data_IF_496851327892
#
_entry.id   IF_496851327892
#
_cell.length_a   1.000
_cell.length_b   1.000
_cell.length_c   1.000
_cell.angle_alpha   90.00
_cell.angle_beta   90.00
_cell.angle_gamma   90.00
#
_symmetry.space_group_name_H-M   'P 1'
#
loop_
_entity.id
_entity.type
_entity.pdbx_description
1 polymer ?
#
# COMPACT_ATOMS: atom_id res chain seq x y z
N UNK A 1 -5.98 22.04 8.72
CA UNK A 1 -7.00 23.11 7.71
C UNK A 1 -6.10 23.66 6.34
N UNK A 2 -4.81 23.41 6.81
CA UNK A 2 -3.50 24.19 5.97
C UNK A 2 -3.23 22.76 4.75
N UNK A 3 -3.98 21.64 5.63
CA UNK A 3 -3.55 20.34 4.46
C UNK A 3 -4.90 19.96 3.42
N UNK A 4 -5.25 20.04 3.70
CA UNK A 4 -6.71 19.49 2.89
C UNK A 4 -6.75 20.94 2.02
N UNK A 5 -6.74 22.25 2.23
CA UNK A 5 -6.42 23.22 1.48
C UNK A 5 -5.50 22.97 -0.25
N UNK A 6 -4.25 22.90 0.56
CA UNK A 6 -3.53 22.46 -0.13
C UNK A 6 -3.76 21.50 -1.48
N UNK A 7 -4.45 20.68 -0.86
CA UNK A 7 -5.02 19.07 -1.11
C UNK A 7 -5.81 19.78 -2.49
N UNK A 8 -6.67 20.64 -2.38
CA UNK A 8 -7.62 20.85 -3.33
C UNK A 8 -7.15 21.89 -4.08
N UNK A 9 -6.10 22.96 -3.88
CA UNK A 9 -5.66 24.03 -4.56
C UNK A 9 -4.54 22.80 -5.67
N UNK A 10 -3.94 22.11 -5.08
CA UNK A 10 -3.14 21.05 -5.87
C UNK A 10 -4.32 20.33 -7.10
N UNK A 11 -4.79 19.89 -6.67
CA UNK A 11 -6.51 19.07 -7.22
C UNK A 11 -6.52 19.99 -8.28
N UNK A 12 -7.41 21.01 -8.02
CA UNK A 12 -7.34 21.86 -9.17
C UNK A 12 -6.62 22.69 -10.15
N UNK A 13 -4.95 22.82 -9.83
CA UNK A 13 -4.63 23.37 -10.55
C UNK A 13 -3.97 22.04 -11.45
N UNK A 14 -4.17 20.65 -11.24
CA UNK A 14 -4.44 20.07 -12.41
C UNK A 14 -5.50 19.01 -12.94
N UNK A 15 -6.87 20.15 -12.81
CA UNK A 15 -8.10 19.98 -13.32
C UNK A 15 -8.22 18.68 -13.03
N UNK A 16 -7.93 17.72 -11.80
CA UNK A 16 -8.74 16.89 -11.04
C UNK A 16 -9.73 17.17 -10.09
N UNK A 17 -10.77 16.66 -11.24
CA UNK A 17 -11.85 16.57 -9.64
C UNK A 17 -11.70 15.30 -8.37
N UNK A 18 -11.98 15.72 -7.32
CA UNK A 18 -12.47 15.09 -6.02
C UNK A 18 -12.99 15.29 -5.06
N UNK A 19 -13.37 14.44 -4.53
CA UNK A 19 -14.11 14.31 -3.02
C UNK A 19 -12.99 14.36 -2.15
N UNK A 20 -12.68 15.95 -1.58
CA UNK A 20 -11.87 15.33 -0.03
C UNK A 20 -12.30 15.66 1.08
N UNK A 21 -13.77 15.36 1.24
CA UNK A 21 -14.45 15.59 2.30
C UNK A 21 -14.73 17.21 2.53
N UNK A 22 -15.72 17.47 3.70
CA UNK A 22 -15.98 18.32 3.64
C UNK A 22 -15.39 19.67 4.03
N UNK A 23 -14.14 19.05 4.92
CA UNK A 23 -13.37 19.23 6.09
C UNK A 23 -12.00 18.88 6.50
N UNK A 24 -10.96 19.18 7.01
CA UNK A 24 -9.62 18.58 7.31
C UNK A 24 -10.30 17.80 8.49
N UNK A 25 -9.59 16.66 8.21
CA UNK A 25 -10.01 15.39 9.51
C UNK A 25 -9.32 14.58 9.55
N UNK A 26 -8.89 13.98 10.56
CA UNK A 26 -7.80 12.87 10.67
C UNK A 26 -8.51 11.17 10.74
N UNK A 27 -8.04 10.89 9.55
CA UNK A 27 -8.63 9.60 8.73
C UNK A 27 -9.05 8.46 9.58
N UNK A 28 -8.40 8.08 10.88
CA UNK A 28 -8.74 7.37 11.61
C UNK A 28 -9.62 7.02 12.71
N UNK A 29 -9.97 8.52 13.45
CA UNK A 29 -10.59 8.56 14.35
C UNK A 29 -12.31 9.26 13.47
N UNK A 30 -11.64 9.90 12.73
CA UNK A 30 -12.83 10.98 11.52
C UNK A 30 -12.76 10.62 10.57
N UNK A 31 -12.86 9.24 9.93
CA UNK A 31 -13.61 8.42 8.48
C UNK A 31 -14.71 9.43 7.72
N UNK A 32 -14.26 10.02 6.80
CA UNK A 32 -15.58 11.05 6.10
C UNK A 32 -16.01 10.03 4.46
N UNK A 33 -15.66 9.33 4.69
CA UNK A 33 -16.05 8.16 3.86
C UNK A 33 -16.39 7.03 4.21
N UNK A 34 -16.88 6.82 5.03
CA UNK A 34 -16.96 5.42 5.62
C UNK A 34 -17.86 4.23 4.72
N UNK A 35 -18.76 5.07 3.55
CA UNK A 35 -19.03 3.86 2.25
C UNK A 35 -18.46 3.86 1.13
N UNK A 36 -17.18 4.34 1.11
CA UNK A 36 -16.31 4.01 -0.13
C UNK A 36 -15.76 2.98 -0.41
N UNK A 37 -15.86 2.52 -1.67
CA UNK A 37 -15.62 1.22 -2.30
C UNK A 37 -14.62 1.42 -3.13
N UNK A 38 -13.50 1.31 -2.92
CA UNK A 38 -12.64 2.13 -4.42
C UNK A 38 -12.34 1.03 -5.24
N UNK A 39 -12.84 0.63 -6.83
CA UNK A 39 -11.88 -0.17 -7.60
C UNK A 39 -10.76 -0.21 -7.33
N UNK A 40 -9.65 0.94 -7.52
CA UNK A 40 -8.11 1.28 -7.10
C UNK A 40 -7.75 2.28 -5.98
N UNK A 41 -6.94 1.72 -5.41
CA UNK A 41 -6.08 2.76 -4.32
C UNK A 41 -4.78 2.90 -4.25
N UNK A 42 -4.20 3.93 -4.60
CA UNK A 42 -3.08 4.14 -4.65
C UNK A 42 -2.26 5.46 -3.51
N UNK A 43 -1.55 4.57 -2.50
CA UNK A 43 -1.10 5.60 -1.18
C UNK A 43 0.50 5.42 -1.13
N UNK A 44 0.46 6.47 -0.48
CA UNK A 44 1.83 6.29 0.34
C UNK A 44 1.64 7.04 1.29
N UNK A 45 1.29 6.43 2.91
CA UNK A 45 1.27 7.06 3.99
C UNK A 45 1.85 6.85 4.88
N UNK A 46 1.72 7.59 5.89
CA UNK A 46 3.54 8.61 6.52
C UNK A 46 3.79 7.22 7.36
N UNK A 47 5.01 6.54 7.13
CA UNK A 47 5.90 5.16 7.57
C UNK A 47 5.96 5.28 9.05
N UNK A 48 5.89 4.88 9.75
CA UNK A 48 5.61 4.31 11.31
C UNK A 48 5.07 5.49 12.05
N UNK A 49 3.68 6.00 11.67
CA UNK A 49 2.84 7.04 12.37
C UNK A 49 2.70 6.54 14.46
N UNK A 50 3.02 7.18 14.84
CA UNK A 50 2.71 7.04 16.16
C UNK A 50 1.52 8.12 16.49
N UNK A 51 1.20 7.72 18.16
CA UNK A 51 -0.27 8.95 18.58
C UNK A 51 -1.55 8.60 17.61
N UNK A 52 -1.62 7.82 16.69
CA UNK A 52 -3.32 8.03 15.61
C UNK A 52 -3.69 7.30 16.61
N UNK A 53 -3.57 6.45 17.82
CA UNK A 53 -4.54 5.65 18.60
C UNK A 53 -5.33 6.15 19.76
N UNK A 54 -6.90 6.29 19.50
CA UNK A 54 -7.46 6.21 20.70
C UNK A 54 -8.48 5.31 20.60
N UNK A 55 -9.51 5.56 21.92
CA UNK A 55 -10.09 4.32 22.55
C UNK A 55 -10.90 4.20 21.57
N UNK A 56 -11.88 4.98 20.76
CA UNK A 56 -12.57 4.87 19.78
C UNK A 56 -12.30 3.52 18.90
N UNK A 57 -11.48 3.63 18.58
CA UNK A 57 -10.61 2.38 17.43
C UNK A 57 -10.72 1.34 17.88
N UNK A 58 -10.88 0.89 19.11
CA UNK A 58 -11.11 -0.18 19.99
C UNK A 58 -11.51 -1.41 19.13
N UNK A 59 -13.34 -1.04 18.89
CA UNK A 59 -13.92 -2.05 18.05
C UNK A 59 -14.16 -1.35 16.63
N UNK A 60 -13.51 -0.97 16.02
CA UNK A 60 -13.40 -0.46 14.71
C UNK A 60 -13.45 -1.42 13.69
N UNK A 61 -14.98 -1.10 12.89
CA UNK A 61 -14.81 -2.20 11.42
C UNK A 61 -14.06 -2.67 10.69
N UNK A 62 -13.03 -1.61 10.46
CA UNK A 62 -11.70 -1.54 9.49
C UNK A 62 -10.89 -2.86 10.12
N UNK A 63 -10.68 -3.20 11.31
CA UNK A 63 -9.83 -4.18 11.89
C UNK A 63 -10.33 -5.77 11.43
N UNK A 64 -10.71 -5.71 10.80
CA UNK A 64 -11.28 -7.54 10.66
C UNK A 64 -10.34 -8.25 10.03
N UNK A 65 -8.71 -8.17 9.96
CA UNK A 65 -8.09 -8.98 10.12
C UNK A 65 -7.09 -8.76 11.54
N UNK A 66 -7.93 -8.32 12.66
CA UNK A 66 -7.03 -8.08 14.13
C UNK A 66 -6.92 -6.45 14.18
N UNK A 67 -6.69 -6.08 15.57
CA UNK A 67 -6.41 -4.63 16.08
C UNK A 67 -5.12 -4.39 16.00
N UNK A 68 -4.97 -3.61 15.37
CA UNK A 68 -3.36 -2.74 14.92
C UNK A 68 -2.95 -2.72 16.45
N UNK A 69 -1.57 -2.38 16.19
CA UNK A 69 -0.80 -1.95 17.46
C UNK A 69 -0.72 -0.33 17.64
N UNK A 70 -0.97 -0.01 18.70
CA UNK A 70 -1.93 1.49 19.16
C UNK A 70 -0.34 1.97 19.20
N UNK A 71 1.14 1.89 18.95
CA UNK A 71 2.39 2.74 18.93
C UNK A 71 2.50 2.55 17.31
N UNK A 72 1.85 1.44 16.37
CA UNK A 72 2.64 2.16 14.99
C UNK A 72 1.10 1.89 14.05
N UNK A 73 1.36 3.01 13.02
CA UNK A 73 0.18 2.97 12.24
C UNK A 73 0.44 1.68 11.34
N UNK A 74 1.18 1.08 10.55
CA UNK A 74 1.44 0.61 9.39
C UNK A 74 0.21 -0.24 9.27
N UNK A 75 0.02 -0.98 10.21
CA UNK A 75 -1.44 -1.93 9.52
C UNK A 75 -2.32 -1.38 9.94
N UNK A 76 -2.72 -0.13 10.56
CA UNK A 76 -3.90 0.11 10.21
C UNK A 76 -3.72 0.61 8.68
N UNK A 77 -3.24 1.66 8.34
CA UNK A 77 -3.18 1.82 7.20
C UNK A 77 -3.83 0.60 5.94
N UNK A 78 -2.93 -0.37 5.87
CA UNK A 78 -3.27 -1.80 5.09
C UNK A 78 -4.40 -2.26 5.32
N UNK A 79 -5.03 -1.73 6.73
CA UNK A 79 -6.54 -2.37 7.01
C UNK A 79 -7.63 -1.36 6.56
N UNK A 80 -7.39 -0.22 6.61
CA UNK A 80 -7.87 1.16 6.21
C UNK A 80 -8.09 0.44 4.52
N UNK A 81 -7.28 0.64 4.02
CA UNK A 81 -7.68 0.60 2.40
C UNK A 81 -8.49 -0.76 2.02
N UNK A 82 -7.84 -1.76 2.59
CA UNK A 82 -9.09 -2.72 2.36
C UNK A 82 -10.73 -2.72 2.63
N UNK A 83 -10.75 -1.93 4.07
CA UNK A 83 -11.98 -1.73 4.57
C UNK A 83 -12.34 -0.73 3.05
N UNK A 84 -11.72 0.47 2.43
CA UNK A 84 -12.32 0.66 1.38
C UNK A 84 -11.98 0.49 -0.06
N UNK A 85 -11.57 -0.82 0.05
CA UNK A 85 -11.47 -1.88 -1.49
C UNK A 85 -12.63 -2.26 -1.77
N UNK A 86 -13.39 -1.88 -2.99
CA UNK A 86 -14.28 -2.93 -3.74
C UNK A 86 -13.93 -4.28 -3.57
N UNK A 87 -15.15 -5.27 -3.66
CA UNK A 87 -14.90 -6.65 -3.91
C UNK A 87 -14.16 -7.09 -4.81
N UNK A 88 -14.02 -6.32 -5.79
CA UNK A 88 -12.96 -7.00 -7.03
C UNK A 88 -12.25 -5.68 -7.17
N UNK A 89 -11.43 -4.96 -6.39
CA UNK A 89 -10.51 -3.72 -6.32
C UNK A 89 -9.09 -4.54 -5.80
N UNK A 90 -8.06 -3.45 -6.65
CA UNK A 90 -6.77 -3.73 -6.24
C UNK A 90 -6.35 -2.45 -5.72
N UNK A 91 -5.22 -2.35 -4.67
CA UNK A 91 -4.69 -1.35 -3.85
C UNK A 91 -2.82 -1.76 -4.02
N UNK A 92 -2.24 -0.36 -4.21
CA UNK A 92 -1.18 -0.38 -4.37
C UNK A 92 -0.48 0.51 -3.58
N UNK A 93 0.32 0.52 -3.04
CA UNK A 93 1.05 1.01 -1.94
C UNK A 93 2.42 1.11 -1.36
N UNK A 94 2.76 2.93 -0.95
CA UNK A 94 4.09 2.32 -0.58
C UNK A 94 4.12 2.00 1.52
N UNK A 95 5.18 1.70 2.12
CA UNK A 95 5.14 1.03 3.08
C UNK A 95 7.07 0.72 3.54
N UNK A 96 7.21 1.13 4.58
CA UNK A 96 8.47 1.08 5.62
C UNK A 96 8.84 -0.58 5.11
N UNK A 97 9.79 -0.68 4.84
CA UNK A 97 10.41 -2.29 4.95
C UNK A 97 10.23 -2.98 6.15
N UNK A 98 10.28 -2.16 7.53
CA UNK A 98 10.08 -2.40 8.34
C UNK A 98 8.46 -3.31 9.12
N UNK A 99 7.83 -2.99 8.05
CA UNK A 99 6.28 -3.41 8.17
C UNK A 99 6.25 -5.08 7.38
N UNK A 100 7.16 -5.48 6.97
CA UNK A 100 7.55 -6.57 6.60
C UNK A 100 7.96 -7.95 7.46
N UNK A 101 9.18 -7.16 8.51
CA UNK A 101 9.99 -7.55 9.16
C UNK A 101 9.24 -7.30 10.77
N UNK A 102 8.41 -6.81 10.80
CA UNK A 102 8.05 -6.32 12.57
C UNK A 102 7.43 -7.71 13.51
N UNK A 103 8.54 -7.49 14.39
CA UNK A 103 8.72 -8.55 15.96
C UNK A 103 7.29 -8.20 16.21
N UNK A 104 6.63 -6.93 16.19
CA UNK A 104 5.85 -7.10 17.29
C UNK A 104 4.58 -8.15 16.75
N UNK A 105 3.82 -8.83 18.16
CA UNK A 105 3.11 -10.28 17.93
C UNK A 105 2.19 -9.17 17.03
N UNK A 106 1.10 -8.04 17.01
CA UNK A 106 0.18 -7.84 16.78
C UNK A 106 0.11 -7.92 15.23
N UNK A 107 1.33 -7.43 14.72
CA UNK A 107 1.37 -7.28 13.47
C UNK A 107 1.58 -8.09 12.56
N UNK A 108 2.64 -9.04 13.19
CA UNK A 108 2.67 -10.75 13.05
C UNK A 108 1.17 -11.30 12.67
N UNK A 109 0.70 -11.09 13.86
CA UNK A 109 -0.76 -12.36 13.33
C UNK A 109 -1.60 -11.11 12.23
N UNK A 110 -1.79 -9.99 12.23
CA UNK A 110 -2.74 -9.08 11.05
C UNK A 110 -1.42 -9.61 9.92
N UNK A 111 -0.25 -9.62 9.56
CA UNK A 111 0.47 -10.29 8.37
C UNK A 111 0.23 -11.61 8.01
N UNK A 112 -0.29 -12.52 8.84
CA UNK A 112 -0.61 -14.14 8.71
C UNK A 112 -1.91 -14.38 8.06
N UNK A 113 -3.05 -13.36 8.87
CA UNK A 113 -4.10 -13.44 8.77
C UNK A 113 -4.28 -12.65 7.11
N UNK A 114 -3.74 -11.69 6.43
CA UNK A 114 -3.87 -11.53 5.31
C UNK A 114 -3.16 -12.16 4.18
N UNK A 115 -2.27 -13.04 4.40
CA UNK A 115 -1.47 -13.66 3.55
C UNK A 115 -3.08 -15.28 3.88
N UNK A 116 -3.19 -15.43 4.46
CA UNK A 116 -4.43 -16.49 4.52
C UNK A 116 -5.66 -16.18 3.85
N UNK A 117 -5.94 -15.02 4.12
CA UNK A 117 -7.12 -14.61 3.51
C UNK A 117 -6.95 -14.26 1.96
N UNK A 118 -5.92 -14.82 1.44
CA UNK A 118 -5.27 -14.41 -0.04
C UNK A 118 -5.74 -12.87 -0.70
N UNK A 119 -4.96 -12.20 0.19
CA UNK A 119 -5.20 -10.46 -0.02
C UNK A 119 -4.00 -9.66 -0.70
N UNK A 120 -2.80 -10.38 -0.35
CA UNK A 120 -1.30 -10.40 -0.41
C UNK A 120 -1.01 -10.98 -2.08
N UNK A 121 -1.48 -9.81 -2.92
CA UNK A 121 -0.80 -10.63 -4.52
C UNK A 121 0.63 -9.92 -4.68
N UNK A 122 1.35 -8.99 -4.53
CA UNK A 122 2.75 -8.82 -4.71
C UNK A 122 3.39 -7.60 -3.62
N UNK A 123 4.73 -8.00 -3.25
CA UNK A 123 5.33 -7.28 -2.48
C UNK A 123 6.97 -6.83 -3.21
N UNK A 124 7.25 -5.52 -3.41
CA UNK A 124 8.32 -5.16 -4.57
C UNK A 124 8.94 -4.74 -3.27
N UNK A 125 10.43 -5.11 -3.26
CA UNK A 125 11.07 -4.71 -1.97
C UNK A 125 12.37 -3.65 -2.85
N UNK A 126 12.22 -2.55 -2.60
CA UNK A 126 13.04 -0.75 -3.53
C UNK A 126 14.21 -1.12 -2.36
N UNK A 127 14.89 -0.09 -3.33
CA UNK A 127 16.35 0.17 -2.79
C UNK A 127 16.12 1.41 -1.75
N UNK A 128 16.89 1.67 -1.22
CA UNK A 128 17.31 2.82 0.14
C UNK A 128 17.12 4.50 -1.38
N UNK A 129 17.49 5.00 -0.10
CA UNK A 129 17.10 6.34 -0.93
C UNK A 129 16.50 7.16 -1.88
N UNK A 130 15.03 6.60 -2.12
CA UNK A 130 14.33 7.00 -3.08
C UNK A 130 13.68 8.11 -2.70
N UNK A 131 13.43 8.36 -1.47
CA UNK A 131 12.78 10.04 -0.99
C UNK A 131 13.70 10.72 -0.71
N UNK A 132 13.51 12.24 -0.82
CA UNK A 132 14.20 13.50 -0.52
C UNK A 132 14.34 13.17 1.22
N UNK A 133 13.76 13.10 2.05
CA UNK A 133 13.70 13.41 3.32
C UNK A 133 13.90 12.09 4.39
N UNK A 134 14.45 11.03 3.40
CA UNK A 134 14.56 9.57 4.30
C UNK A 134 14.88 8.98 3.16
N UNK A 135 16.29 8.02 4.07
CA UNK A 135 17.17 6.96 3.60
C UNK A 135 16.60 5.88 3.77
N UNK A 136 15.39 5.75 4.35
CA UNK A 136 14.36 4.30 4.72
C UNK A 136 14.35 3.58 3.67
N UNK A 137 14.58 1.86 3.58
CA UNK A 137 14.21 1.60 2.68
C UNK A 137 12.56 1.32 2.65
N UNK A 138 12.13 1.31 1.76
CA UNK A 138 10.82 0.98 1.08
C UNK A 138 10.47 -0.13 0.47
N UNK A 139 8.80 -0.82 0.86
CA UNK A 139 8.15 -1.79 -0.28
C UNK A 139 6.89 -1.33 -1.12
N UNK A 140 6.98 -2.00 -2.00
CA UNK A 140 5.34 -1.93 -2.57
C UNK A 140 4.59 -3.01 -2.15
N UNK A 141 3.25 -2.65 -1.79
CA UNK A 141 2.65 -3.45 -1.28
C UNK A 141 1.48 -3.26 -2.35
N UNK A 142 1.16 -4.24 -3.11
CA UNK A 142 -0.04 -5.36 -3.88
C UNK A 142 -0.86 -5.60 -3.05
N UNK A 143 -2.53 -5.22 -3.04
CA UNK A 143 -3.51 -6.41 -2.64
C UNK A 143 -4.32 -6.34 -3.74
N UNK A 144 -5.23 -7.59 -3.66
CA UNK A 144 -6.14 -7.71 -4.36
C UNK A 144 -7.18 -8.43 -3.48
N UNK A 145 -8.57 -8.13 -3.95
CA UNK A 145 -9.67 -8.75 -3.31
C UNK A 145 -10.05 -10.05 -4.68
N UNK A 146 -10.02 -9.79 -5.16
CA UNK A 146 -10.30 -10.67 -6.37
C UNK A 146 -9.04 -11.28 -7.29
N UNK A 147 -8.43 -12.45 -6.40
CA UNK A 147 -7.40 -13.57 -7.75
C UNK A 147 -7.72 -13.89 -7.75
N UNK A 148 -9.32 -14.37 -8.42
CA UNK A 148 -9.70 -15.34 -9.42
C UNK A 148 -10.22 -14.92 -10.31
N UNK A 149 -9.64 -14.51 -11.57
CA UNK A 149 -9.60 -13.84 -12.63
C UNK A 149 -10.25 -12.77 -13.05
N UNK A 150 -10.77 -11.59 -13.54
CA UNK A 150 -11.25 -10.72 -13.99
C UNK A 150 -9.93 -9.92 -15.23
N UNK A 151 -9.84 -11.06 -16.03
CA UNK A 151 -8.92 -10.81 -17.53
C UNK A 151 -7.38 -11.91 -17.09
N UNK A 152 -7.10 -11.93 -15.75
CA UNK A 152 -6.27 -12.74 -15.28
C UNK A 152 -5.67 -14.41 -14.88
N UNK A 153 -5.02 -14.54 -14.90
CA UNK A 153 -4.89 -16.29 -14.12
C UNK A 153 -5.08 -16.05 -12.85
N UNK A 154 -5.62 -17.23 -12.60
CA UNK A 154 -5.91 -17.29 -10.80
C UNK A 154 -4.60 -17.78 -9.98
N UNK A 155 -4.60 -16.60 -9.20
CA UNK A 155 -3.24 -16.24 -8.27
C UNK A 155 -3.83 -16.87 -6.89
N UNK A 156 -4.46 -17.64 -6.86
CA UNK A 156 -5.14 -18.42 -5.27
C UNK A 156 -3.89 -18.72 -4.93
N UNK A 157 -3.68 -18.29 -3.22
CA UNK A 157 -2.29 -19.25 -2.36
C UNK A 157 -1.19 -18.82 -3.28
N UNK A 158 -1.15 -17.71 -4.29
CA UNK A 158 0.43 -17.36 -4.37
C UNK A 158 0.73 -15.74 -4.03
N UNK A 159 1.89 -15.50 -3.86
CA UNK A 159 2.53 -14.12 -3.51
C UNK A 159 3.95 -14.03 -4.44
N UNK A 160 3.87 -12.66 -5.31
CA UNK A 160 5.08 -12.17 -5.99
C UNK A 160 5.70 -11.57 -5.13
N UNK A 161 6.87 -12.03 -5.16
CA UNK A 161 8.06 -11.37 -4.22
C UNK A 161 8.78 -10.70 -5.44
N UNK A 162 9.47 -9.59 -5.54
CA UNK A 162 10.02 -8.68 -6.41
C UNK A 162 11.40 -7.93 -5.72
N UNK A 163 12.82 -8.47 -6.15
CA UNK A 163 13.71 -7.86 -5.50
C UNK A 163 14.44 -6.76 -6.22
N UNK A 164 13.96 -5.36 -6.00
CA UNK A 164 14.47 -4.32 -6.68
C UNK A 164 15.23 -3.54 -6.29
N UNK A 165 15.73 -4.15 -4.53
CA UNK A 165 16.73 -3.00 -3.83
C UNK A 165 18.59 -3.20 -4.72
N UNK A 166 18.18 -3.82 -5.92
CA UNK A 166 19.94 -3.29 -6.68
C UNK A 166 19.08 -2.46 -7.58
N UNK A 167 17.97 -2.24 -7.85
CA UNK A 167 18.11 -1.09 -9.24
C UNK A 167 17.97 0.20 -8.56
N UNK A 168 18.37 0.62 -9.79
CA UNK A 168 18.20 2.36 -9.74
C UNK A 168 19.55 2.82 -9.90
N UNK A 169 19.56 4.27 -10.36
CA UNK A 169 21.17 5.31 -10.30
C UNK A 169 21.01 5.86 -9.12
N UNK A 170 22.28 6.71 -8.63
CA UNK A 170 22.73 7.52 -8.20
C UNK A 170 22.59 9.02 -8.59
N UNK A 171 21.29 9.72 -8.18
CA UNK A 171 21.80 11.21 -8.78
C UNK A 171 22.13 12.24 -8.27
N UNK A 172 22.60 11.44 -7.15
CA UNK A 172 23.37 12.60 -6.04
C UNK A 172 24.17 11.34 -4.98
N UNK A 173 24.50 11.91 -4.24
CA UNK A 173 25.62 11.33 -2.95
C UNK A 173 24.06 10.77 -1.68
N UNK A 174 23.22 11.16 -1.86
CA UNK A 174 21.98 11.13 -0.75
C UNK A 174 20.98 10.61 -1.48
N UNK A 175 20.46 10.53 -3.04
CA UNK A 175 19.14 10.60 -3.67
C UNK A 175 19.58 9.42 -5.06
N UNK A 176 18.54 8.08 -4.87
CA UNK A 176 18.20 7.27 -6.04
C UNK A 176 17.16 7.65 -6.66
N UNK A 177 17.17 7.16 -7.77
CA UNK A 177 16.20 7.64 -8.63
C UNK A 177 15.93 5.88 -9.19
N UNK A 178 14.98 5.48 -9.72
CA UNK A 178 14.52 4.42 -10.60
C UNK A 178 14.61 4.55 -12.14
N UNK A 179 15.28 4.10 -12.99
CA UNK A 179 15.16 4.21 -14.54
C UNK A 179 14.23 4.09 -14.69
N UNK A 180 13.36 4.65 -16.02
CA UNK A 180 12.40 3.60 -16.85
C UNK A 180 12.85 2.46 -17.18
N UNK A 181 13.97 1.87 -17.54
CA UNK A 181 13.80 0.70 -17.24
C UNK A 181 13.46 -0.48 -16.58
N UNK A 182 14.28 0.47 -15.14
CA UNK A 182 13.75 -0.33 -13.92
C UNK A 182 12.28 -0.78 -13.68
N UNK A 183 11.87 0.30 -14.08
CA UNK A 183 10.01 0.55 -13.92
C UNK A 183 9.54 -0.83 -15.11
N UNK A 184 10.12 -0.81 -16.04
CA UNK A 184 9.64 -1.48 -16.92
C UNK A 184 9.67 -2.76 -16.65
N UNK A 185 10.70 -3.08 -15.69
CA UNK A 185 11.06 -4.31 -15.39
C UNK A 185 9.97 -4.65 -14.37
N UNK A 186 9.90 -3.89 -13.44
CA UNK A 186 9.28 -4.21 -12.41
C UNK A 186 7.84 -4.59 -12.26
N UNK A 187 7.17 -3.75 -13.25
CA UNK A 187 5.47 -3.87 -14.29
C UNK A 187 5.19 -4.71 -14.98
N UNK A 188 6.59 -5.01 -15.76
CA UNK A 188 6.40 -6.39 -16.80
C UNK A 188 5.97 -7.72 -16.14
N UNK A 189 7.57 -7.74 -15.19
CA UNK A 189 7.37 -8.82 -13.69
C UNK A 189 6.08 -9.38 -13.43
N UNK A 190 5.20 -8.11 -12.82
CA UNK A 190 4.20 -8.27 -12.61
C UNK A 190 3.01 -8.30 -13.01
N UNK A 191 3.34 -7.87 -14.33
CA UNK A 191 2.08 -7.89 -15.59
C UNK A 191 2.59 -9.72 -15.76
N UNK A 192 3.62 -10.08 -16.05
CA UNK A 192 3.53 -11.39 -16.83
C UNK A 192 3.25 -12.34 -15.79
N UNK A 193 3.54 -11.94 -14.44
CA UNK A 193 3.37 -13.01 -13.55
C UNK A 193 1.46 -13.26 -13.25
N UNK A 194 0.92 -11.70 -13.52
CA UNK A 194 -0.73 -11.69 -13.59
C UNK A 194 -1.00 -12.45 -14.96
N UNK A 195 -0.38 -12.60 -16.20
CA UNK A 195 -1.22 -12.97 -17.41
C UNK A 195 -1.69 -14.10 -17.38
N UNK A 196 -2.68 -14.28 -18.35
CA UNK A 196 -3.32 -16.07 -18.75
C UNK A 196 -1.91 -16.74 -19.47
N UNK A 197 -1.51 -15.72 -20.02
CA UNK A 197 -0.39 -16.43 -21.09
C UNK A 197 0.99 -16.56 -20.32
N UNK A 198 1.30 -16.61 -19.06
CA UNK A 198 2.21 -16.61 -18.84
C UNK A 198 2.74 -17.75 -18.42
N UNK A 199 3.83 -18.86 -19.02
CA UNK A 199 5.04 -19.53 -19.03
C UNK A 199 5.45 -19.50 -17.77
N UNK A 200 5.63 -20.73 -17.18
CA UNK A 200 6.60 -20.69 -15.98
C UNK A 200 8.06 -20.50 -16.19
N UNK A 201 8.23 -19.35 -16.28
CA UNK A 201 9.75 -18.90 -16.36
C UNK A 201 9.60 -16.98 -15.52
N UNK A 202 9.59 -17.74 -14.07
CA UNK A 202 9.82 -16.66 -13.25
C UNK A 202 11.39 -16.81 -12.79
N UNK A 203 12.57 -16.08 -13.33
CA UNK A 203 14.06 -15.88 -12.71
C UNK A 203 14.15 -14.55 -12.17
#
# INVERSE_FOLDING_TARGET
>A
ASTWRLAKMNLALRGIEADLGPRDAETFTEDQHPDLRADFIIANPPFNLKGYWSAVLEDDPRWAYGTPNDSNANYAWIQHFLYHLAPSGSAGFVMANGALSSKAKKDGTIRQTLVEADLVDCIVALPDKLFFNTGIPACLWFLSKNRHGNGHRDRHGEVLFIDARNMGEMITRAQRQLTEADIERIAGTYNTWRSRDAHENYE
#
